data_IF_238154048899
#
_entry.id   IF_238154048899
#
_cell.length_a   1.000
_cell.length_b   1.000
_cell.length_c   1.000
_cell.angle_alpha   90.00
_cell.angle_beta   90.00
_cell.angle_gamma   90.00
#
_symmetry.space_group_name_H-M   'P 1'
#
loop_
_entity.id
_entity.type
_entity.pdbx_description
1 polymer ?
#
# COMPACT_ATOMS: atom_id res chain seq x y z
N UNK A 1 26.47 22.67 6.06
CA UNK A 1 25.48 21.76 6.80
C UNK A 1 25.05 20.76 5.99
N UNK A 2 24.65 19.65 5.43
CA UNK A 2 24.34 18.81 4.62
C UNK A 2 22.93 18.20 5.71
N UNK A 3 22.05 19.05 4.97
CA UNK A 3 20.64 18.58 5.27
C UNK A 3 20.51 16.85 5.00
N UNK A 4 19.57 16.07 5.66
CA UNK A 4 19.59 14.98 5.61
C UNK A 4 18.37 14.72 4.08
N UNK A 5 18.96 14.05 3.19
CA UNK A 5 18.57 13.47 2.00
C UNK A 5 17.24 12.28 2.20
N UNK A 6 15.98 12.36 2.40
CA UNK A 6 15.16 12.14 2.79
C UNK A 6 14.91 10.95 1.56
N UNK A 7 15.76 9.66 1.29
CA UNK A 7 15.44 8.87 0.74
C UNK A 7 14.50 8.27 0.56
N UNK A 8 13.76 8.76 -0.22
CA UNK A 8 12.44 7.84 -0.29
C UNK A 8 12.17 7.07 -1.15
N UNK A 9 13.17 5.71 -0.86
CA UNK A 9 12.92 3.99 -1.52
C UNK A 9 11.91 3.62 -2.03
N UNK A 10 12.16 3.22 -3.70
CA UNK A 10 10.67 2.37 -3.94
C UNK A 10 10.42 0.97 -3.75
N UNK A 11 9.65 0.60 -3.93
CA UNK A 11 8.87 -0.66 -3.54
C UNK A 11 9.71 -1.80 -2.89
N UNK A 12 9.78 -2.75 -2.32
CA UNK A 12 10.31 -3.43 -1.53
C UNK A 12 9.41 -5.06 -1.55
N UNK A 13 9.60 -5.90 -2.06
CA UNK A 13 9.31 -7.29 -1.61
C UNK A 13 10.41 -8.11 -1.02
N UNK A 14 9.01 -8.66 0.21
CA UNK A 14 10.04 -9.29 1.39
C UNK A 14 9.00 -10.02 2.08
N UNK A 15 9.51 -11.17 2.81
CA UNK A 15 9.10 -12.38 4.11
C UNK A 15 8.53 -11.29 5.10
N UNK A 16 7.53 -12.31 5.91
CA UNK A 16 6.82 -11.50 7.11
C UNK A 16 7.79 -11.17 8.43
N UNK A 17 9.27 -11.81 8.15
CA UNK A 17 10.20 -11.06 8.63
C UNK A 17 11.35 -10.22 8.44
N UNK A 18 10.99 -10.14 7.53
CA UNK A 18 11.66 -8.87 6.65
C UNK A 18 11.11 -7.10 6.83
N UNK A 19 9.78 -7.53 7.53
CA UNK A 19 9.10 -6.28 7.24
C UNK A 19 9.89 -4.97 8.17
N UNK A 20 10.37 -5.28 9.12
CA UNK A 20 10.86 -4.43 10.21
C UNK A 20 12.73 -4.14 9.67
N UNK A 21 13.11 -4.78 8.51
CA UNK A 21 14.78 -3.84 8.00
C UNK A 21 14.61 -2.53 7.10
N UNK A 22 15.70 -2.37 7.43
CA UNK A 22 15.92 -0.73 6.80
C UNK A 22 16.66 -0.77 5.44
N UNK A 23 16.31 -1.79 4.36
CA UNK A 23 17.62 -2.04 3.30
C UNK A 23 16.39 -1.66 2.03
N UNK A 24 16.87 -0.60 0.91
CA UNK A 24 15.75 -0.17 -0.12
C UNK A 24 16.38 -1.55 -1.48
N UNK A 25 15.51 -1.59 -2.16
CA UNK A 25 15.58 -2.53 -3.71
C UNK A 25 14.76 -1.80 -4.81
N UNK A 26 14.51 -2.19 -6.14
CA UNK A 26 13.69 -1.46 -7.20
C UNK A 26 13.58 -2.05 -7.93
N UNK A 27 12.06 -2.88 -8.89
CA UNK A 27 12.13 -3.01 -10.39
C UNK A 27 10.29 -2.42 -10.89
N UNK A 28 10.83 -2.47 -11.87
CA UNK A 28 9.49 -1.81 -12.80
C UNK A 28 8.23 -1.88 -12.75
N UNK A 29 7.41 -0.59 -13.12
CA UNK A 29 6.19 -0.56 -13.60
C UNK A 29 4.78 -0.98 -14.04
N UNK A 30 3.68 -1.57 -13.77
CA UNK A 30 3.11 -2.37 -14.18
C UNK A 30 1.51 -1.10 -14.56
N UNK A 31 1.28 -1.87 -15.64
CA UNK A 31 -0.46 -0.91 -15.12
C UNK A 31 -1.13 -1.89 -14.30
N UNK A 32 -1.95 -1.07 -13.15
CA UNK A 32 -3.00 -1.68 -12.84
C UNK A 32 -3.92 -2.90 -13.46
N UNK A 33 -3.26 -4.28 -12.73
CA UNK A 33 -4.33 -5.23 -13.56
C UNK A 33 -5.49 -5.04 -12.65
N UNK A 34 -6.58 -5.16 -13.66
CA UNK A 34 -8.01 -5.36 -13.40
C UNK A 34 -8.70 -5.62 -12.43
N UNK A 35 -8.03 -6.95 -12.14
CA UNK A 35 -8.22 -7.95 -10.55
C UNK A 35 -7.61 -7.55 -9.21
N UNK A 36 -6.60 -6.44 -9.49
CA UNK A 36 -5.57 -6.29 -8.39
C UNK A 36 -6.56 -4.89 -7.58
N UNK A 37 -7.25 -5.66 -6.33
CA UNK A 37 -8.00 -4.77 -5.77
C UNK A 37 -7.23 -4.20 -4.34
N UNK A 38 -7.80 -3.14 -3.55
CA UNK A 38 -7.52 -2.79 -2.68
C UNK A 38 -8.45 -3.42 -1.60
N UNK A 39 -8.44 -3.94 -0.23
CA UNK A 39 -9.16 -3.63 0.54
C UNK A 39 -9.80 -2.94 1.14
N UNK A 40 -11.01 -2.77 1.18
CA UNK A 40 -11.72 -1.31 1.37
C UNK A 40 -11.99 -1.44 3.47
N UNK A 41 -11.47 -0.65 4.02
CA UNK A 41 -11.34 -0.32 5.68
C UNK A 41 -12.42 1.30 6.03
N UNK A 42 -13.21 0.55 6.65
CA UNK A 42 -14.41 1.48 6.98
C UNK A 42 -14.88 0.98 8.16
N UNK A 43 -16.27 1.32 8.86
CA UNK A 43 -17.45 1.28 9.51
C UNK A 43 -18.10 -0.37 9.29
N UNK A 44 -18.39 -0.34 7.81
CA UNK A 44 -18.22 -1.71 7.81
C UNK A 44 -17.69 -2.85 8.07
N UNK A 45 -16.35 -2.56 7.65
CA UNK A 45 -15.40 -3.46 8.34
C UNK A 45 -15.19 -4.51 6.86
N UNK A 46 -14.07 -5.50 7.26
CA UNK A 46 -13.66 -6.33 5.92
C UNK A 46 -13.30 -7.61 6.63
N UNK A 47 -13.57 -8.77 6.13
CA UNK A 47 -13.28 -10.18 6.67
C UNK A 47 -12.23 -10.64 5.78
N UNK A 48 -11.12 -10.85 6.10
CA UNK A 48 -10.20 -11.60 5.30
C UNK A 48 -9.46 -12.78 6.15
N UNK A 49 -8.51 -13.20 4.95
CA UNK A 49 -7.55 -14.39 5.41
C UNK A 49 -6.46 -14.25 5.00
N UNK A 50 -4.99 -14.02 5.80
CA UNK A 50 -3.88 -14.18 5.06
C UNK A 50 -3.44 -15.49 4.33
N UNK A 51 -2.96 -15.30 2.80
CA UNK A 51 -2.84 -16.28 2.11
C UNK A 51 -1.17 -16.21 1.91
N UNK A 52 -0.68 -14.97 1.43
CA UNK A 52 0.71 -15.41 0.96
C UNK A 52 1.40 -14.48 2.06
N UNK A 53 2.57 -14.69 2.26
CA UNK A 53 4.26 -14.85 3.13
C UNK A 53 4.66 -14.19 2.52
N UNK A 54 4.18 -12.33 2.23
CA UNK A 54 4.68 -11.74 1.39
C UNK A 54 4.19 -10.20 1.56
N UNK A 55 4.44 -9.23 1.73
CA UNK A 55 4.47 -7.76 1.58
C UNK A 55 5.49 -7.14 1.09
N UNK A 56 4.65 -5.86 0.94
CA UNK A 56 5.43 -4.73 0.29
C UNK A 56 5.43 -3.22 0.86
N UNK A 57 6.42 -2.53 1.18
CA UNK A 57 6.12 -1.33 1.58
C UNK A 57 6.17 -0.51 0.12
N UNK A 58 5.55 0.91 0.32
CA UNK A 58 5.15 1.88 -0.64
C UNK A 58 5.13 3.51 0.18
N UNK A 59 6.26 3.85 -0.14
CA UNK A 59 5.70 5.40 -0.51
C UNK A 59 5.03 6.15 -1.60
N UNK A 60 3.90 7.11 -0.84
CA UNK A 60 2.81 7.56 -1.61
C UNK A 60 2.42 8.94 -1.47
N UNK A 61 1.79 9.96 -2.59
CA UNK A 61 1.10 11.08 -2.32
C UNK A 61 -0.37 10.73 -2.20
N UNK A 62 -0.91 11.58 -1.73
CA UNK A 62 -2.32 11.99 -2.13
C UNK A 62 -2.19 13.26 -2.67
N UNK A 63 -2.77 13.06 -3.69
CA UNK A 63 -3.36 14.19 -4.54
C UNK A 63 -4.64 14.68 -4.22
N UNK A 64 -5.06 16.02 -4.02
CA UNK A 64 -6.32 16.34 -4.08
C UNK A 64 -6.50 18.04 -5.16
N UNK A 65 -6.49 17.83 -6.20
CA UNK A 65 -5.97 19.19 -7.19
C UNK A 65 -7.57 19.08 -7.96
N UNK A 66 -7.93 19.88 -8.42
CA UNK A 66 -8.95 19.77 -9.50
C UNK A 66 -8.82 18.82 -10.75
N UNK A 67 -7.73 18.81 -11.22
CA UNK A 67 -7.56 17.82 -12.24
C UNK A 67 -6.71 16.59 -12.43
N UNK A 68 -6.40 16.69 -10.93
CA UNK A 68 -6.17 15.05 -10.70
C UNK A 68 -6.60 14.97 -9.24
N UNK A 69 -7.28 13.55 -8.63
CA UNK A 69 -7.18 13.14 -7.33
C UNK A 69 -7.50 11.85 -6.83
N UNK A 70 -6.44 11.49 -6.38
CA UNK A 70 -5.84 10.45 -5.59
C UNK A 70 -5.08 9.83 -4.89
N UNK A 71 -4.33 8.74 -5.45
CA UNK A 71 -3.08 8.24 -4.35
C UNK A 71 -2.16 7.80 -5.76
N UNK A 72 -0.88 8.69 -5.61
CA UNK A 72 -0.16 8.63 -6.45
C UNK A 72 1.32 7.56 -5.75
N UNK A 73 2.41 6.64 -6.58
CA UNK A 73 3.34 6.05 -6.30
C UNK A 73 4.48 7.23 -5.83
N UNK A 74 5.14 7.42 -5.12
CA UNK A 74 5.96 8.49 -5.00
C UNK A 74 7.28 8.06 -5.81
N UNK A 75 7.68 8.66 -6.67
CA UNK A 75 8.95 8.66 -7.77
C UNK A 75 10.08 8.21 -6.93
N UNK A 76 10.68 8.72 -5.79
CA UNK A 76 11.72 8.61 -4.54
C UNK A 76 12.65 9.30 -4.65
N UNK A 77 14.13 9.54 -5.07
CA UNK A 77 14.99 10.71 -4.87
C UNK A 77 14.50 11.22 -6.21
N UNK A 78 14.42 12.86 -6.03
CA UNK A 78 14.10 13.88 -7.34
C UNK A 78 11.96 13.83 -7.36
N UNK A 79 11.70 13.40 -6.64
CA UNK A 79 9.93 13.33 -7.20
C UNK A 79 9.83 14.38 -7.12
N UNK A 80 8.37 14.96 -7.89
CA UNK A 80 8.39 16.23 -7.86
C UNK A 80 7.20 16.58 -7.09
N UNK A 81 6.33 15.39 -6.27
CA UNK A 81 5.74 15.53 -5.52
C UNK A 81 6.21 15.80 -4.03
N UNK A 82 7.41 15.59 -3.20
CA UNK A 82 8.12 15.72 -2.22
C UNK A 82 8.91 17.02 -2.73
N UNK A 83 9.36 17.23 -3.83
CA UNK A 83 9.60 18.65 -4.21
C UNK A 83 8.42 19.79 -4.08
N UNK A 84 7.50 19.46 -4.80
CA UNK A 84 6.29 20.31 -4.46
C UNK A 84 6.00 20.50 -3.08
N UNK A 85 6.29 19.97 -2.42
CA UNK A 85 5.66 19.84 -0.89
C UNK A 85 4.36 19.12 -0.16
N UNK A 86 4.21 18.40 -0.88
CA UNK A 86 3.05 17.20 -0.90
C UNK A 86 3.41 16.42 -0.38
N UNK A 87 3.04 15.98 0.80
CA UNK A 87 3.57 15.03 2.29
C UNK A 87 3.64 13.58 1.74
N UNK A 88 4.87 12.81 1.38
CA UNK A 88 4.38 11.30 1.21
C UNK A 88 4.02 10.59 2.60
N UNK A 89 3.30 9.46 2.31
CA UNK A 89 3.14 9.14 3.35
C UNK A 89 3.56 7.27 2.81
N UNK A 90 3.60 6.22 3.77
CA UNK A 90 3.68 5.12 3.69
C UNK A 90 3.01 3.81 3.92
N UNK A 91 2.74 2.97 3.20
CA UNK A 91 1.90 1.52 3.70
C UNK A 91 2.84 0.33 3.54
N UNK A 92 2.61 -0.94 4.46
CA UNK A 92 3.20 -1.82 4.39
C UNK A 92 1.92 -2.34 3.54
N UNK A 93 2.07 -3.07 2.02
CA UNK A 93 1.19 -3.48 1.49
C UNK A 93 1.00 -5.23 1.10
N UNK A 94 -0.11 -5.87 1.63
CA UNK A 94 -0.36 -7.42 1.91
C UNK A 94 -1.16 -7.87 1.20
N UNK A 95 -1.04 -8.95 0.81
CA UNK A 95 -2.34 -9.93 0.00
C UNK A 95 -3.10 -10.63 0.97
N UNK A 96 -4.03 -10.41 0.57
CA UNK A 96 -5.48 -11.13 1.80
C UNK A 96 -6.54 -11.60 0.41
N UNK A 97 -7.00 -12.74 1.16
CA UNK A 97 -8.37 -13.16 0.80
C UNK A 97 -9.50 -12.34 1.19
N UNK A 98 -10.24 -11.95 0.79
CA UNK A 98 -11.23 -11.46 1.19
C UNK A 98 -12.83 -12.13 1.20
N UNK A 99 -13.40 -12.57 2.21
CA UNK A 99 -13.99 -13.89 2.50
C UNK A 99 -15.37 -13.11 1.83
N UNK A 100 -15.65 -12.14 2.19
CA UNK A 100 -17.31 -11.63 1.57
C UNK A 100 -17.04 -11.14 0.38
N UNK A 101 -16.06 -10.70 -0.25
CA UNK A 101 -16.02 -10.67 -1.73
C UNK A 101 -15.48 -11.26 -2.00
N UNK A 102 -15.45 -12.75 -1.92
CA UNK A 102 -14.71 -14.02 -2.90
C UNK A 102 -13.40 -13.62 -3.81
N UNK A 103 -12.47 -12.92 -3.25
CA UNK A 103 -11.01 -12.38 -4.00
C UNK A 103 -10.02 -12.27 -3.58
N UNK A 104 -9.25 -12.54 -3.64
CA UNK A 104 -8.07 -11.77 -3.53
C UNK A 104 -7.82 -9.88 -3.55
N UNK A 105 -7.36 -9.55 -2.18
CA UNK A 105 -7.69 -7.67 -2.15
C UNK A 105 -5.60 -7.27 -1.99
N UNK A 106 -5.62 -6.52 -1.94
CA UNK A 106 -4.18 -5.37 -1.10
C UNK A 106 -4.63 -5.13 0.31
N UNK A 107 -4.36 -5.70 1.30
CA UNK A 107 -4.61 -4.79 2.65
C UNK A 107 -3.57 -3.60 2.66
N UNK A 108 -4.04 -2.24 2.62
CA UNK A 108 -3.09 -1.58 3.07
C UNK A 108 -2.94 -0.94 4.20
N UNK A 109 -1.99 -1.47 5.12
CA UNK A 109 -1.29 -1.36 6.82
C UNK A 109 -1.22 0.25 6.80
N UNK A 110 -1.32 1.19 8.07
CA UNK A 110 -0.46 2.03 7.98
C UNK A 110 0.79 1.72 8.89
N UNK A 111 2.14 2.51 8.82
CA UNK A 111 3.34 1.84 9.73
C UNK A 111 2.83 2.74 11.01
N UNK A 112 1.74 2.76 11.93
CA UNK A 112 1.85 3.54 13.00
C UNK A 112 1.70 2.53 14.32
N UNK A 113 2.72 2.47 15.40
CA UNK A 113 2.79 1.47 15.85
C UNK A 113 2.36 1.66 18.22
N UNK A 114 0.60 2.56 17.20
CA UNK A 114 -0.11 2.52 18.73
C UNK A 114 -0.81 1.73 18.81
N UNK A 115 -1.28 1.06 20.13
CA UNK A 115 -1.55 -0.02 20.51
C UNK A 115 -3.17 -0.25 19.68
N UNK A 116 -3.86 0.89 19.50
CA UNK A 116 -5.35 1.16 18.61
C UNK A 116 -4.87 0.88 17.02
N UNK A 117 -3.19 0.76 16.52
CA UNK A 117 -3.38 0.68 14.90
C UNK A 117 -3.89 -0.28 14.45
N UNK A 118 -3.76 -0.17 13.35
CA UNK A 118 -4.05 -2.12 12.79
C UNK A 118 -2.65 -2.76 12.70
N UNK A 119 -1.34 -1.86 12.73
CA UNK A 119 -0.30 -3.37 12.56
C UNK A 119 0.16 -3.82 13.68
N UNK A 120 0.02 -3.23 15.03
CA UNK A 120 0.47 -4.11 16.12
C UNK A 120 -1.03 -5.03 16.62
N UNK A 121 -1.91 -4.64 15.97
CA UNK A 121 -3.12 -5.97 16.06
C UNK A 121 -2.96 -7.15 15.02
N UNK A 122 -2.56 -6.54 13.77
CA UNK A 122 -2.65 -7.90 13.31
C UNK A 122 -0.80 -8.49 13.16
N UNK A 123 -0.01 -7.81 13.74
CA UNK A 123 1.29 -8.71 13.68
C UNK A 123 0.96 -10.11 14.40
N UNK A 124 0.17 -10.45 15.33
CA UNK A 124 -0.02 -11.55 16.46
C UNK A 124 -0.89 -12.33 15.71
N UNK A 125 -1.35 -11.97 14.35
CA UNK A 125 -2.26 -12.89 13.26
C UNK A 125 -2.10 -13.27 12.37
N UNK A 126 -0.91 -12.52 11.63
CA UNK A 126 -0.11 -12.61 10.26
C UNK A 126 0.11 -14.49 10.03
N UNK A 127 1.13 -14.41 11.01
CA UNK A 127 2.25 -16.16 11.28
C UNK A 127 0.99 -17.03 11.70
N UNK A 128 -0.04 -17.06 12.24
CA UNK A 128 -1.09 -17.99 12.69
C UNK A 128 -1.86 -18.04 10.91
N UNK A 129 -1.68 -19.58 10.71
CA UNK A 129 -2.07 -20.12 9.06
C UNK A 129 -3.76 -20.56 9.69
N UNK A 130 -4.82 -20.13 8.63
CA UNK A 130 -6.25 -20.68 8.74
C UNK A 130 -7.07 -20.29 9.66
N UNK A 131 -6.66 -18.86 9.94
CA UNK A 131 -7.91 -18.16 10.91
C UNK A 131 -8.65 -17.00 9.86
N UNK A 132 -10.09 -16.31 10.03
CA UNK A 132 -10.07 -15.32 9.60
C UNK A 132 -9.86 -13.95 10.65
N UNK A 133 -9.75 -13.13 9.92
CA UNK A 133 -9.43 -11.88 10.35
C UNK A 133 -10.52 -11.04 10.03
N UNK A 134 -11.58 -10.41 11.26
CA UNK A 134 -12.15 -9.48 10.73
C UNK A 134 -11.82 -7.87 11.48
N UNK A 135 -11.68 -7.02 10.04
CA UNK A 135 -11.17 -5.31 10.96
C UNK A 135 -12.04 -4.59 10.41
N UNK A 136 -12.49 -3.90 11.98
CA UNK A 136 -13.84 -2.45 11.10
C UNK A 136 -12.81 -1.27 12.13
N UNK A 137 -13.46 -0.34 11.48
CA UNK A 137 -11.71 1.33 11.68
C UNK A 137 -13.05 2.16 11.62
N UNK A 138 -13.06 2.28 13.27
CA UNK A 138 -13.59 3.94 13.61
C UNK A 138 -12.65 5.01 13.51
N UNK A 139 -13.05 6.00 12.30
CA UNK A 139 -12.03 6.92 12.25
C UNK A 139 -10.20 6.69 12.39
N UNK A 140 -9.39 6.98 13.40
CA UNK A 140 -8.26 6.65 13.42
C UNK A 140 -7.68 5.14 14.46
N UNK A 141 -9.12 4.51 14.42
CA UNK A 141 -9.29 2.69 15.69
C UNK A 141 -9.52 2.19 14.61
N UNK A 142 -8.76 0.80 15.00
CA UNK A 142 -8.98 -0.25 14.08
C UNK A 142 -9.44 -1.52 15.23
N UNK A 143 -10.29 -1.78 15.03
CA UNK A 143 -10.59 -3.34 16.00
C UNK A 143 -9.66 -4.71 15.16
N UNK A 144 -9.63 -4.97 15.48
CA UNK A 144 -8.96 -6.41 14.97
C UNK A 144 -9.56 -7.45 15.73
N UNK A 145 -10.62 -8.66 15.27
CA UNK A 145 -10.59 -10.19 15.65
C UNK A 145 -10.36 -10.90 14.84
N UNK A 146 -10.03 -11.78 15.57
CA UNK A 146 -9.53 -13.30 14.70
C UNK A 146 -10.75 -14.32 15.42
N UNK A 147 -11.10 -15.55 13.98
CA UNK A 147 -11.43 -16.69 14.56
C UNK A 147 -10.98 -17.92 13.51
N UNK A 148 -11.34 -19.36 13.95
CA UNK A 148 -10.84 -19.72 12.95
C UNK A 148 -12.10 -19.49 11.75
N UNK A 149 -11.75 -20.10 10.81
CA UNK A 149 -12.85 -20.43 9.35
C UNK A 149 -13.74 -21.22 10.02
N UNK A 150 -14.92 -21.06 9.52
CA UNK A 150 -15.95 -21.82 9.81
C UNK A 150 -15.83 -22.77 9.36
N UNK A 151 -16.70 -24.29 9.32
CA UNK A 151 -17.33 -25.02 8.83
C UNK A 151 -18.07 -24.51 7.16
N UNK A 152 -17.80 -24.57 6.03
CA UNK A 152 -18.59 -24.50 5.03
C UNK A 152 -18.34 -23.04 4.72
N UNK A 153 -17.36 -22.18 4.95
CA UNK A 153 -16.45 -20.84 4.71
C UNK A 153 -15.09 -21.24 3.88
N UNK A 154 -15.49 -21.66 2.74
CA UNK A 154 -13.92 -21.90 1.90
C UNK A 154 -13.25 -20.94 1.15
N UNK A 155 -12.04 -20.40 1.26
CA UNK A 155 -10.94 -20.06 0.29
C UNK A 155 -10.55 -20.78 -0.82
N UNK A 156 -11.50 -19.82 -2.18
CA UNK A 156 -11.15 -20.78 -3.50
C UNK A 156 -9.86 -20.32 -3.65
N UNK A 157 -8.96 -21.63 -3.96
CA UNK A 157 -8.01 -22.49 -4.08
C UNK A 157 -7.20 -21.81 -5.27
N UNK A 158 -8.09 -21.91 -6.36
CA UNK A 158 -7.83 -21.74 -7.34
C UNK A 158 -7.63 -19.88 -7.78
N UNK A 159 -8.25 -19.00 -7.21
CA UNK A 159 -7.99 -18.11 -7.24
C UNK A 159 -6.85 -17.30 -6.50
N UNK A 160 -6.48 -17.95 -5.40
CA UNK A 160 -5.49 -17.56 -4.62
C UNK A 160 -3.84 -18.55 -5.49
N UNK A 161 -4.26 -19.55 -5.88
CA UNK A 161 -3.16 -20.14 -6.93
C UNK A 161 -2.52 -19.14 -8.11
N UNK A 162 -3.55 -18.65 -8.77
CA UNK A 162 -4.00 -17.42 -9.70
C UNK A 162 -3.10 -16.11 -9.57
N UNK A 163 -3.57 -15.51 -8.54
CA UNK A 163 -2.76 -14.44 -8.31
C UNK A 163 -1.72 -14.92 -7.39
N UNK A 164 -1.15 -15.84 -6.98
CA UNK A 164 0.35 -16.09 -6.15
C UNK A 164 1.60 -16.08 -8.02
N UNK A 165 0.65 -16.97 -8.25
CA UNK A 165 1.85 -17.10 -10.13
C UNK A 165 2.09 -16.16 -10.37
N UNK A 166 0.79 -15.13 -10.69
CA UNK A 166 1.05 -14.18 -11.63
C UNK A 166 1.93 -13.12 -10.59
N UNK A 167 1.58 -13.16 -8.98
CA UNK A 167 2.79 -12.30 -8.26
C UNK A 167 4.41 -12.72 -8.34
N UNK A 168 4.37 -13.85 -8.31
CA UNK A 168 5.17 -14.51 -8.19
C UNK A 168 6.31 -14.25 -9.43
N UNK A 169 5.87 -14.40 -10.80
CA UNK A 169 6.28 -14.37 -12.19
C UNK A 169 6.02 -12.32 -12.37
N UNK A 170 6.07 -11.68 -11.46
CA UNK A 170 5.77 -10.55 -11.76
C UNK A 170 4.86 -9.76 -12.63
N UNK A 171 3.74 -10.21 -12.70
CA UNK A 171 3.10 -9.65 -13.37
C UNK A 171 2.36 -8.41 -13.12
N UNK A 172 2.75 -8.56 -11.83
CA UNK A 172 2.24 -7.39 -11.20
C UNK A 172 3.24 -7.17 -9.45
N UNK A 173 3.14 -5.70 -8.72
CA UNK A 173 3.57 -5.64 -8.02
C UNK A 173 1.91 -4.97 -6.80
N UNK A 174 2.55 -5.57 -5.37
CA UNK A 174 1.13 -4.87 -4.65
C UNK A 174 0.95 -3.83 -4.29
N UNK A 175 1.61 -2.57 -4.66
CA UNK A 175 2.03 -0.98 -5.12
C UNK A 175 1.23 -0.28 -6.31
N UNK A 176 0.93 -1.42 -7.24
CA UNK A 176 0.32 -1.05 -8.44
C UNK A 176 -1.06 -0.97 -7.95
N UNK A 177 -1.78 -1.05 -6.85
CA UNK A 177 -3.30 -0.32 -6.12
C UNK A 177 -3.18 1.13 -6.37
N UNK A 178 -2.32 1.61 -6.60
CA UNK A 178 -1.77 3.16 -6.22
C UNK A 178 -1.15 3.50 -7.50
N UNK A 179 -1.78 4.87 -8.33
CA UNK A 179 -1.31 5.26 -9.65
C UNK A 179 -0.14 5.52 -9.73
N UNK A 180 0.40 5.27 -11.03
CA UNK A 180 2.03 5.61 -11.39
C UNK A 180 2.08 6.51 -12.31
N UNK A 181 3.05 7.59 -11.65
CA UNK A 181 3.14 9.19 -12.80
C UNK A 181 4.64 9.63 -12.90
N UNK A 182 4.82 9.38 -14.27
CA UNK A 182 6.32 9.86 -14.43
C UNK A 182 6.58 11.80 -13.84
N UNK A 183 7.57 12.07 -13.50
CA UNK A 183 7.76 12.96 -12.60
C UNK A 183 7.71 14.25 -13.92
N UNK A 184 8.13 14.03 -15.00
CA UNK A 184 7.20 14.84 -16.09
C UNK A 184 5.46 15.05 -16.47
N UNK A 185 4.69 14.10 -16.39
CA UNK A 185 2.88 13.92 -15.97
C UNK A 185 2.70 14.79 -14.83
N UNK A 186 3.52 14.82 -13.86
CA UNK A 186 3.18 15.26 -12.72
C UNK A 186 3.15 16.97 -12.55
N UNK A 187 4.48 17.37 -13.20
CA UNK A 187 4.93 18.66 -13.68
C UNK A 187 3.77 19.47 -14.60
N UNK A 188 3.35 18.38 -15.47
CA UNK A 188 2.43 19.26 -15.92
C UNK A 188 0.60 19.80 -15.72
N UNK A 189 0.47 18.94 -14.16
CA UNK A 189 -0.30 19.55 -13.07
C UNK A 189 -0.13 20.97 -12.96
N UNK A 190 -1.60 21.88 -13.64
CA UNK A 190 -1.11 22.79 -12.95
C UNK A 190 -1.09 23.37 -11.62
N UNK A 191 -2.06 23.03 -10.12
CA UNK A 191 -1.48 23.02 -9.33
C UNK A 191 -0.36 23.06 -9.20
N UNK A 192 0.19 21.73 -9.56
CA UNK A 192 2.07 21.26 -9.02
C UNK A 192 2.93 22.20 -10.09
N UNK A 193 2.48 22.14 -10.95
CA UNK A 193 3.68 23.26 -11.46
C UNK A 193 3.43 24.70 -10.73
N UNK A 194 2.46 25.11 -10.12
CA UNK A 194 2.23 26.18 -9.85
C UNK A 194 3.25 26.20 -8.37
N UNK A 195 3.17 25.26 -7.35
CA UNK A 195 3.64 25.01 -6.22
C UNK A 195 5.54 24.80 -6.62
N UNK A 196 5.58 24.20 -7.63
CA UNK A 196 7.32 23.95 -8.19
C UNK A 196 7.86 25.42 -8.52
N UNK A 197 6.88 26.14 -9.31
CA UNK A 197 7.29 27.39 -9.32
C UNK A 197 7.63 28.45 -8.57
N UNK A 198 6.75 28.49 -7.20
CA UNK A 198 6.87 29.09 -5.82
C UNK A 198 8.36 28.50 -4.80
N UNK A 199 8.49 27.17 -4.98
CA UNK A 199 9.51 26.52 -4.47
C UNK A 199 10.91 27.16 -5.39
N UNK A 200 10.74 26.95 -6.49
CA UNK A 200 11.91 27.53 -7.56
C UNK A 200 12.70 28.56 -7.94
N UNK A 201 11.55 29.31 -8.06
CA UNK A 201 11.72 30.42 -7.96
C UNK A 201 11.99 31.66 -7.07
N UNK A 202 12.28 30.77 -5.70
CA UNK A 202 12.66 31.45 -4.74
C UNK A 202 14.05 31.19 -4.80
N UNK A 203 15.01 30.63 -5.54
CA UNK A 203 16.21 31.54 -5.85
C UNK A 203 16.43 32.00 -7.45
N UNK A 204 16.37 33.37 -6.64
CA UNK A 204 16.86 34.67 -7.58
C UNK A 204 17.36 35.39 -6.45
#
# INVERSE_FOLDING_TARGET
>A
MNMPVNAHGRNLKGSFEDIFGDLPANETAYTKPEYLHSTRLDEDGCVIAPILDAYEKVHFHYIDTPELKGYIQCNGDGCVLCEANIKADQRILMAMYNLLADRMEVLAIPPAVKPTSLLPQLKPLLNKGGHLISITKNGYQYEVTSNEIPNGVAIDQDKVLSFKEAYDNNEFSLADIYQIKSNEELECIPQIEKRLMLKRGRAV
#
